data_IF_464949617922
#
_entry.id   IF_464949617922
#
_cell.length_a   1.000
_cell.length_b   1.000
_cell.length_c   1.000
_cell.angle_alpha   90.00
_cell.angle_beta   90.00
_cell.angle_gamma   90.00
#
_symmetry.space_group_name_H-M   'P 1'
#
loop_
_entity.id
_entity.type
_entity.pdbx_description
1 polymer ?
#
# COMPACT_ATOMS: atom_id res chain seq x y z
N UNK A 1 -25.64 -21.92 12.11
CA UNK A 1 -26.03 -21.47 10.58
C UNK A 1 -25.34 -21.46 9.93
N UNK A 2 -25.53 -22.12 8.22
CA UNK A 2 -24.65 -22.47 7.05
C UNK A 2 -25.28 -21.28 6.31
N UNK A 3 -24.48 -20.29 6.25
CA UNK A 3 -25.05 -19.31 5.11
C UNK A 3 -25.07 -19.69 3.87
N UNK A 4 -26.43 -19.71 2.96
CA UNK A 4 -26.17 -20.46 1.71
C UNK A 4 -25.93 -19.22 0.88
N UNK A 5 -24.65 -19.39 0.05
CA UNK A 5 -24.07 -17.97 -1.28
C UNK A 5 -25.42 -18.46 -2.57
N UNK A 6 -26.69 -17.51 -2.58
CA UNK A 6 -27.27 -17.68 -3.65
C UNK A 6 -26.41 -17.27 -4.74
N UNK A 7 -26.27 -18.48 -5.98
CA UNK A 7 -25.52 -17.86 -7.07
C UNK A 7 -26.12 -18.61 -8.07
N UNK A 8 -26.51 -17.64 -9.14
CA UNK A 8 -27.37 -18.08 -10.26
C UNK A 8 -27.09 -18.95 -11.05
N UNK A 9 -26.04 -18.84 -11.35
CA UNK A 9 -26.03 -19.94 -12.53
C UNK A 9 -25.41 -21.22 -11.88
N UNK A 10 -25.32 -22.72 -13.17
CA UNK A 10 -25.43 -24.10 -12.78
C UNK A 10 -23.98 -24.22 -12.48
N UNK A 11 -22.72 -23.27 -12.57
CA UNK A 11 -21.59 -24.14 -12.03
C UNK A 11 -20.48 -22.82 -11.36
N UNK A 12 -20.60 -22.64 -10.08
CA UNK A 12 -20.06 -21.45 -8.98
C UNK A 12 -18.50 -21.60 -9.80
N UNK A 13 -18.34 -20.56 -10.49
CA UNK A 13 -16.71 -19.95 -10.53
C UNK A 13 -16.38 -19.70 -9.31
N UNK A 14 -14.92 -20.25 -9.29
CA UNK A 14 -13.98 -19.70 -7.73
C UNK A 14 -13.16 -17.71 -8.32
N UNK A 15 -14.27 -16.92 -8.00
CA UNK A 15 -13.66 -15.69 -8.17
C UNK A 15 -13.47 -14.70 -6.70
N UNK A 16 -12.14 -15.16 -6.60
CA UNK A 16 -11.77 -14.43 -5.30
C UNK A 16 -11.52 -12.82 -5.19
N UNK A 17 -12.05 -12.12 -3.90
CA UNK A 17 -11.58 -10.88 -4.30
C UNK A 17 -10.93 -10.71 -4.19
N UNK A 18 -9.22 -9.81 -4.86
CA UNK A 18 -8.22 -9.30 -5.00
C UNK A 18 -7.96 -8.51 -3.49
N UNK A 19 -8.55 -7.73 -2.96
CA UNK A 19 -8.70 -6.90 -2.05
C UNK A 19 -8.10 -7.37 -0.71
N UNK A 20 -8.94 -8.68 -0.73
CA UNK A 20 -8.36 -9.69 0.74
C UNK A 20 -7.52 -9.84 0.19
N UNK A 21 -6.52 -10.45 -0.40
CA UNK A 21 -5.83 -10.84 -0.33
C UNK A 21 -4.19 -9.19 -0.29
N UNK A 22 -4.41 -8.44 -0.78
CA UNK A 22 -4.27 -6.82 -0.64
C UNK A 22 -3.90 -5.95 0.32
N UNK A 23 -5.27 -6.09 1.35
CA UNK A 23 -5.22 -5.15 2.35
C UNK A 23 -6.68 -5.89 3.21
N UNK A 24 -7.81 -6.15 2.77
CA UNK A 24 -8.86 -6.54 3.80
C UNK A 24 -8.44 -7.37 4.88
N UNK A 25 -7.86 -8.83 4.61
CA UNK A 25 -7.89 -9.93 5.33
C UNK A 25 -6.70 -9.62 6.00
N UNK A 26 -6.52 -10.42 6.99
CA UNK A 26 -5.48 -10.56 7.93
C UNK A 26 -4.28 -11.51 7.70
N UNK A 27 -3.22 -10.47 7.82
CA UNK A 27 -2.19 -11.36 7.03
C UNK A 27 -1.70 -13.53 7.38
N UNK A 28 -2.60 -13.85 8.69
CA UNK A 28 -2.26 -15.10 9.19
C UNK A 28 -3.87 -15.70 8.62
N UNK A 29 -4.48 -15.40 8.14
CA UNK A 29 -5.46 -15.77 6.98
C UNK A 29 -5.21 -16.47 5.87
N UNK A 30 -5.87 -17.99 6.00
CA UNK A 30 -5.18 -18.23 4.53
C UNK A 30 -6.74 -18.41 3.89
N UNK A 31 -7.25 -18.45 2.52
CA UNK A 31 -8.31 -18.11 1.85
C UNK A 31 -8.20 -18.69 0.11
N UNK A 32 -8.84 -19.57 -0.24
CA UNK A 32 -8.99 -20.47 -1.04
C UNK A 32 -7.48 -21.45 -1.44
N UNK A 33 -6.91 -21.70 -0.23
CA UNK A 33 -5.57 -22.48 -0.04
C UNK A 33 -4.60 -21.82 -0.20
N UNK A 34 -4.25 -20.40 0.01
CA UNK A 34 -3.67 -19.06 -0.35
C UNK A 34 -3.10 -18.42 0.84
N UNK A 35 -1.92 -18.43 1.49
CA UNK A 35 -1.46 -17.44 2.50
C UNK A 35 -1.75 -15.98 2.07
N UNK A 36 -2.59 -15.45 3.02
CA UNK A 36 -2.39 -13.65 2.82
C UNK A 36 -0.87 -13.37 2.97
N UNK A 37 -0.55 -13.69 3.99
CA UNK A 37 1.09 -13.44 3.97
C UNK A 37 2.00 -13.40 2.97
N UNK A 38 2.13 -14.72 2.85
CA UNK A 38 2.73 -15.23 1.51
C UNK A 38 2.38 -14.51 -0.03
N UNK A 39 0.98 -13.83 -0.19
CA UNK A 39 0.89 -13.62 -1.07
C UNK A 39 1.14 -11.41 -1.01
N UNK A 40 1.30 -11.41 -0.20
CA UNK A 40 1.78 -9.86 0.20
C UNK A 40 3.25 -10.38 0.21
N UNK A 41 4.22 -11.00 0.24
CA UNK A 41 5.70 -10.97 -0.01
C UNK A 41 5.71 -11.25 -1.44
N UNK A 42 5.11 -12.01 -2.12
CA UNK A 42 4.96 -12.30 -3.36
C UNK A 42 4.69 -11.26 -3.97
N UNK A 43 4.02 -10.29 -3.66
CA UNK A 43 4.05 -8.80 -4.32
C UNK A 43 4.82 -7.80 -4.03
N UNK A 44 5.82 -7.84 -2.87
CA UNK A 44 6.82 -7.01 -2.64
C UNK A 44 7.94 -7.29 -3.46
N UNK A 45 7.94 -8.46 -3.67
CA UNK A 45 8.68 -9.50 -4.94
C UNK A 45 8.33 -8.99 -6.27
N UNK A 46 7.50 -8.35 -6.87
CA UNK A 46 7.38 -8.69 -8.16
C UNK A 46 7.54 -7.06 -8.00
N UNK A 47 6.90 -6.32 -7.05
CA UNK A 47 7.35 -5.06 -7.20
C UNK A 47 8.79 -4.22 -7.35
N UNK A 48 9.38 -5.03 -6.52
CA UNK A 48 10.87 -4.79 -6.43
C UNK A 48 11.35 -4.97 -7.99
N UNK A 49 11.08 -6.27 -8.59
CA UNK A 49 11.24 -6.46 -10.16
C UNK A 49 11.25 -5.69 -10.66
N UNK A 50 9.54 -4.46 -10.36
CA UNK A 50 9.31 -3.79 -11.58
C UNK A 50 9.71 -2.43 -11.12
N UNK A 51 10.43 -1.69 -9.82
CA UNK A 51 11.24 -0.82 -9.76
C UNK A 51 12.19 -0.86 -10.68
N UNK A 52 12.86 -2.12 -10.92
CA UNK A 52 14.70 -2.15 -11.06
C UNK A 52 14.38 -1.91 -12.88
N UNK A 53 13.31 -2.17 -13.08
CA UNK A 53 12.61 -1.97 -14.53
C UNK A 53 12.25 -0.97 -15.30
N UNK A 54 11.97 0.14 -14.38
CA UNK A 54 11.00 1.30 -14.52
C UNK A 54 12.27 2.68 -14.19
N UNK A 55 12.66 2.52 -13.19
CA UNK A 55 13.40 3.89 -12.64
C UNK A 55 14.84 3.43 -12.40
N UNK A 56 15.58 4.32 -12.37
CA UNK A 56 17.20 3.81 -11.77
C UNK A 56 16.88 3.67 -10.03
N UNK A 57 16.52 2.55 -9.95
CA UNK A 57 16.66 2.38 -8.35
C UNK A 57 18.02 2.07 -7.72
N UNK A 58 18.94 2.68 -8.08
CA UNK A 58 20.51 3.18 -7.74
C UNK A 58 20.34 4.16 -6.98
N UNK A 59 19.08 5.28 -7.55
CA UNK A 59 18.60 6.05 -6.21
C UNK A 59 17.98 6.33 -5.59
N UNK A 60 17.49 5.28 -5.06
CA UNK A 60 16.63 5.05 -4.05
C UNK A 60 17.15 4.89 -2.52
N UNK A 61 17.56 6.23 -2.19
CA UNK A 61 18.38 5.75 -0.50
C UNK A 61 17.87 4.73 0.18
N UNK A 62 16.27 4.91 0.33
CA UNK A 62 15.66 4.28 1.64
C UNK A 62 14.13 3.55 1.20
N UNK A 63 13.64 2.67 2.27
CA UNK A 63 11.94 2.04 1.53
C UNK A 63 11.67 2.58 2.63
N UNK A 64 10.27 3.32 2.56
CA UNK A 64 9.71 3.44 3.58
C UNK A 64 7.84 2.87 3.57
N UNK A 65 7.76 2.19 4.34
CA UNK A 65 5.95 1.40 4.33
C UNK A 65 5.43 2.63 5.06
N UNK A 66 4.39 2.59 4.64
CA UNK A 66 2.71 3.31 4.71
C UNK A 66 2.00 2.04 6.21
N UNK A 67 2.01 2.67 7.30
CA UNK A 67 1.54 1.72 8.18
C UNK A 67 0.10 1.42 7.80
N UNK A 68 -0.36 0.13 8.14
CA UNK A 68 0.11 -0.65 8.44
C UNK A 68 0.30 -2.13 7.21
N UNK A 69 -0.37 -2.30 7.06
CA UNK A 69 -0.89 -3.26 6.01
C UNK A 69 0.42 -3.34 4.21
N UNK A 70 1.02 -1.99 4.12
CA UNK A 70 1.95 -2.44 3.06
C UNK A 70 3.46 -2.57 3.94
N UNK A 71 3.36 -3.09 4.87
CA UNK A 71 4.68 -3.31 5.79
C UNK A 71 5.35 -4.47 5.48
N UNK A 72 4.86 -5.55 4.92
CA UNK A 72 5.00 -6.84 4.58
C UNK A 72 5.71 -6.36 3.39
N UNK A 73 5.13 -6.55 2.22
CA UNK A 73 5.24 -5.61 0.90
C UNK A 73 6.41 -5.10 1.04
N UNK A 74 6.77 -4.38 1.76
CA UNK A 74 7.41 -3.02 1.40
C UNK A 74 9.03 -3.75 2.34
N UNK A 75 9.19 -4.37 2.84
CA UNK A 75 10.26 -5.27 3.40
C UNK A 75 10.77 -6.22 2.60
N UNK A 76 10.20 -7.01 1.79
CA UNK A 76 10.53 -7.66 0.73
C UNK A 76 10.95 -7.10 -0.58
N UNK A 77 10.39 -5.49 -0.36
CA UNK A 77 10.62 -4.80 -1.69
C UNK A 77 12.18 -4.62 -0.99
N UNK A 78 12.68 -3.74 0.06
CA UNK A 78 13.60 -3.29 -0.12
C UNK A 78 14.56 -4.50 0.71
N UNK A 79 14.50 -5.65 0.81
CA UNK A 79 15.24 -7.06 0.80
C UNK A 79 15.81 -7.25 -0.58
N UNK A 80 15.11 -6.91 -1.58
CA UNK A 80 15.74 -7.50 -2.92
C UNK A 80 16.27 -6.08 -3.68
N UNK A 81 15.94 -5.12 -3.44
CA UNK A 81 16.69 -3.50 -3.82
C UNK A 81 17.59 -3.32 -3.06
N UNK A 82 18.40 -3.92 -1.97
CA UNK A 82 19.21 -4.02 -0.92
C UNK A 82 19.16 -2.63 -0.77
N UNK A 83 17.90 -1.83 -0.16
CA UNK A 83 18.13 -0.74 0.74
C UNK A 83 17.79 -0.98 2.41
N UNK A 84 17.76 0.20 2.86
CA UNK A 84 17.40 0.11 4.16
C UNK A 84 16.10 0.76 4.36
N UNK A 85 15.64 -0.40 4.78
CA UNK A 85 13.81 -0.03 5.34
C UNK A 85 13.83 0.69 6.85
N UNK A 86 12.84 1.68 6.27
CA UNK A 86 13.29 2.82 7.68
C UNK A 86 11.57 2.87 7.67
N UNK A 87 11.37 3.23 9.13
CA UNK A 87 9.47 3.70 9.76
C UNK A 87 9.81 5.32 9.46
N UNK A 88 9.26 5.72 8.59
CA UNK A 88 8.99 7.31 8.86
C UNK A 88 7.35 8.04 8.89
N UNK A 89 6.57 7.05 8.54
CA UNK A 89 5.19 7.46 9.06
C UNK A 89 5.11 6.57 10.14
N UNK A 90 4.05 7.26 11.75
CA UNK A 90 3.55 6.57 12.51
C UNK A 90 2.33 6.69 12.01
N UNK A 91 1.53 5.72 12.28
CA UNK A 91 0.04 5.81 12.64
C UNK A 91 -0.67 5.80 13.71
N UNK A 92 -1.47 7.39 13.88
CA UNK A 92 -2.42 7.79 14.98
C UNK A 92 -3.20 6.92 15.10
N UNK A 93 -3.23 5.70 15.99
CA UNK A 93 -4.38 5.01 16.27
C UNK A 93 -5.77 5.45 17.35
N UNK A 94 -5.40 6.53 17.59
CA UNK A 94 -6.08 7.40 18.69
C UNK A 94 -6.98 8.65 17.94
N UNK A 95 -6.83 8.65 16.58
CA UNK A 95 -7.92 9.34 15.80
C UNK A 95 -9.57 9.26 15.71
N UNK A 96 -10.03 9.89 16.49
CA UNK A 96 -11.89 9.95 16.30
C UNK A 96 -12.09 10.18 15.08
N UNK A 97 -13.49 9.38 15.26
CA UNK A 97 -13.82 9.56 13.75
C UNK A 97 -14.21 10.83 13.52
N UNK A 98 -14.15 11.85 12.52
CA UNK A 98 -14.92 13.09 12.29
C UNK A 98 -15.73 12.98 11.01
N UNK A 99 -17.22 12.12 11.94
CA UNK A 99 -17.98 12.41 11.09
C UNK A 99 -19.00 13.23 10.79
N UNK A 100 -19.14 14.33 12.06
CA UNK A 100 -19.80 15.23 12.06
C UNK A 100 -19.32 16.83 12.28
N UNK A 101 -18.21 17.43 11.36
CA UNK A 101 -17.40 18.56 11.42
C UNK A 101 -18.08 19.55 10.52
N UNK A 102 -18.91 20.72 11.11
CA UNK A 102 -19.21 21.43 10.29
C UNK A 102 -17.57 22.42 9.33
N UNK A 103 -17.22 22.12 8.49
CA UNK A 103 -16.42 22.96 8.22
C UNK A 103 -15.22 22.16 7.08
N UNK A 104 -14.89 22.42 5.72
CA UNK A 104 -14.03 21.50 5.02
C UNK A 104 -12.51 21.62 5.72
N UNK A 105 -12.37 22.86 6.14
CA UNK A 105 -11.04 23.12 6.41
C UNK A 105 -10.59 22.39 8.20
N UNK A 106 -11.52 22.19 8.59
CA UNK A 106 -11.64 21.22 10.05
C UNK A 106 -11.17 20.51 9.71
N UNK A 107 -12.00 19.68 8.65
CA UNK A 107 -11.66 17.94 8.41
C UNK A 107 -10.45 17.66 7.71
N UNK A 108 -9.87 19.21 6.56
CA UNK A 108 -8.85 18.69 6.26
C UNK A 108 -7.68 18.44 7.15
N UNK A 109 -7.79 19.70 8.20
CA UNK A 109 -6.69 19.18 9.50
C UNK A 109 -7.06 18.13 10.21
N UNK A 110 -7.47 17.60 10.65
CA UNK A 110 -8.48 16.05 11.13
C UNK A 110 -7.81 14.92 10.18
N UNK A 111 -7.60 15.01 8.84
CA UNK A 111 -7.07 14.14 7.74
C UNK A 111 -5.57 14.05 7.59
N UNK A 112 -4.96 15.38 7.87
CA UNK A 112 -3.33 15.58 8.26
C UNK A 112 -3.03 14.80 9.76
N UNK A 113 -3.72 14.42 10.75
CA UNK A 113 -3.21 13.90 11.79
C UNK A 113 -3.97 12.68 11.90
N UNK A 114 -4.04 11.78 10.62
CA UNK A 114 -3.80 10.45 10.62
C UNK A 114 -2.51 9.65 10.81
N UNK A 115 -1.88 10.36 10.08
CA UNK A 115 0.02 9.60 9.83
C UNK A 115 0.71 10.88 10.39
N UNK A 116 1.40 10.49 11.37
CA UNK A 116 2.87 11.48 12.15
C UNK A 116 3.83 11.07 11.36
N UNK A 117 4.38 11.90 11.15
CA UNK A 117 6.06 12.06 9.95
C UNK A 117 7.22 12.31 10.74
N UNK A 118 8.03 11.37 11.25
CA UNK A 118 9.22 11.26 11.73
C UNK A 118 10.32 12.18 10.64
N UNK A 119 10.17 13.24 10.69
CA UNK A 119 11.52 14.23 10.22
C UNK A 119 12.32 13.98 10.22
N UNK A 120 13.19 13.69 11.23
CA UNK A 120 14.38 12.87 10.84
C UNK A 120 14.99 11.85 10.06
N UNK A 121 13.59 11.02 9.87
CA UNK A 121 13.86 10.13 8.63
C UNK A 121 13.77 10.33 6.57
N UNK A 122 13.64 11.98 6.73
CA UNK A 122 13.81 12.67 5.23
C UNK A 122 14.59 13.78 4.90
N UNK A 123 15.56 13.89 6.41
CA UNK A 123 16.73 14.76 6.10
C UNK A 123 17.31 14.45 5.42
N UNK A 124 18.03 15.02 4.29
CA UNK A 124 19.21 15.14 3.47
C UNK A 124 19.03 13.77 2.81
N UNK A 125 17.53 12.75 2.57
CA UNK A 125 17.78 11.70 1.88
C UNK A 125 16.90 11.70 0.79
N UNK A 126 17.24 11.56 -0.87
CA UNK A 126 16.43 11.40 -1.88
C UNK A 126 15.25 9.93 -1.79
N UNK A 127 14.23 10.08 -0.47
CA UNK A 127 13.15 9.28 0.24
C UNK A 127 12.87 9.36 -1.36
N UNK A 128 12.84 7.82 -1.88
CA UNK A 128 11.47 7.51 -2.33
C UNK A 128 9.71 7.62 -1.30
N UNK A 129 9.66 8.69 -0.89
CA UNK A 129 8.49 9.45 -0.02
C UNK A 129 7.72 9.41 -1.01
N UNK A 130 6.42 8.75 -0.74
CA UNK A 130 5.33 8.42 -1.12
C UNK A 130 4.80 10.05 -1.11
N UNK A 131 5.27 10.75 -2.01
CA UNK A 131 4.24 12.12 -1.68
C UNK A 131 3.50 12.37 -2.97
N UNK A 132 2.47 12.48 -2.34
CA UNK A 132 1.09 13.10 -3.88
C UNK A 132 1.78 14.14 -4.71
N UNK A 133 2.49 14.28 -4.56
CA UNK A 133 3.31 15.82 -5.80
C UNK A 133 3.51 15.05 -7.34
N UNK A 134 4.04 13.91 -7.40
CA UNK A 134 4.15 12.83 -8.30
C UNK A 134 3.48 11.99 -8.98
N UNK A 135 2.37 12.18 -8.24
CA UNK A 135 1.72 11.58 -9.14
C UNK A 135 0.92 12.05 -10.09
N UNK A 136 1.06 12.72 -10.81
CA UNK A 136 0.76 13.77 -11.64
C UNK A 136 1.56 13.43 -13.41
N UNK A 137 2.52 12.83 -13.10
CA UNK A 137 3.38 12.43 -14.50
C UNK A 137 3.65 11.10 -14.68
N UNK A 138 2.88 10.20 -14.49
CA UNK A 138 2.76 8.90 -14.81
C UNK A 138 1.62 8.52 -15.42
N UNK A 139 1.17 9.21 -16.79
CA UNK A 139 -0.04 9.02 -18.11
C UNK A 139 -0.08 7.49 -17.80
N UNK A 140 -1.06 6.98 -18.49
CA UNK A 140 -1.75 5.56 -18.49
C UNK A 140 -1.69 5.06 -19.85
N UNK A 141 -0.28 3.71 -19.90
CA UNK A 141 -0.48 3.34 -20.95
C UNK A 141 -1.58 1.90 -20.60
N UNK A 142 -2.31 2.04 -20.71
CA UNK A 142 -3.45 0.75 -20.88
C UNK A 142 -3.49 -0.17 -20.14
N UNK A 143 -5.32 -0.26 -19.14
CA UNK A 143 -5.80 -1.19 -18.47
C UNK A 143 -5.07 -1.36 -16.94
N UNK A 144 -4.71 -0.50 -16.23
CA UNK A 144 -4.96 -0.41 -14.99
C UNK A 144 -6.20 0.29 -14.10
N UNK A 145 -6.63 -0.46 -13.41
CA UNK A 145 -8.05 0.55 -12.82
C UNK A 145 -7.41 1.52 -11.57
N UNK A 146 -7.79 2.39 -11.98
CA UNK A 146 -7.50 3.75 -11.01
C UNK A 146 -6.94 3.79 -9.37
N UNK A 147 -7.43 2.62 -8.84
CA UNK A 147 -7.11 2.74 -7.48
C UNK A 147 -6.20 1.75 -7.19
N UNK A 148 -5.00 1.71 -7.67
CA UNK A 148 -3.80 0.94 -7.51
C UNK A 148 -3.00 2.05 -6.88
N UNK A 149 -3.71 3.51 -7.09
CA UNK A 149 -2.51 5.08 -6.54
C UNK A 149 -2.50 4.89 -4.69
N UNK A 150 -3.91 4.03 -4.19
CA UNK A 150 -4.18 4.08 -3.02
C UNK A 150 -2.76 2.97 -2.15
N UNK A 151 -2.52 2.03 -2.85
CA UNK A 151 -2.09 0.77 -2.55
C UNK A 151 -0.52 0.72 -2.47
N UNK A 152 -0.02 1.35 -3.29
CA UNK A 152 1.55 1.11 -4.03
C UNK A 152 1.83 2.27 -4.33
N UNK A 153 3.40 2.00 -3.75
CA UNK A 153 4.83 2.62 -3.60
C UNK A 153 4.98 3.86 -4.68
N UNK A 154 4.96 4.85 -4.69
CA UNK A 154 5.66 6.21 -5.65
C UNK A 154 7.01 5.98 -5.36
N UNK A 155 6.99 5.14 -6.52
CA UNK A 155 8.51 5.40 -7.34
C UNK A 155 8.75 6.79 -7.89
N UNK A 156 9.55 7.54 -7.59
CA UNK A 156 10.02 9.00 -7.73
C UNK A 156 11.55 8.65 -8.54
N UNK A 157 11.48 8.63 -10.17
CA UNK A 157 12.19 9.11 -11.10
C UNK A 157 11.63 10.69 -10.97
#
# INVERSE_FOLDING_TARGET
MSSKQCFYESTPQLVPCIFEYVYFARPDSVMDGVSVYESRVRMGRSLARRVQQVTDWREIDVVIPIPDTSRTTAIETAYILQRPLREAFQKNRYIARTFIMPGQQKRRKTMRLKLNTIRSEFKGKKAGSLTPQFCLHLQPSSCLPDWFSQLLLCLIG
#
